data_IF_447176223089
#
_entry.id   IF_447176223089
#
_cell.length_a   1.000
_cell.length_b   1.000
_cell.length_c   1.000
_cell.angle_alpha   90.00
_cell.angle_beta   90.00
_cell.angle_gamma   90.00
#
_symmetry.space_group_name_H-M   'P 1'
#
loop_
_entity.id
_entity.type
_entity.pdbx_description
1 polymer ?
#
# COMPACT_ATOMS: atom_id res chain seq x y z
N UNK A 1 4.49 -22.53 19.79
CA UNK A 1 5.08 -21.05 19.66
C UNK A 1 5.45 -21.40 18.31
N UNK A 2 5.88 -20.19 17.58
CA UNK A 2 5.66 -19.61 16.30
C UNK A 2 4.55 -19.63 15.16
N UNK A 3 3.66 -20.15 15.63
CA UNK A 3 2.32 -20.32 15.20
C UNK A 3 1.71 -18.99 15.30
N UNK A 4 1.03 -18.18 14.31
CA UNK A 4 -0.05 -17.13 14.40
C UNK A 4 -1.68 -17.61 14.91
N UNK A 5 -1.92 -17.21 15.62
CA UNK A 5 -3.33 -17.20 16.54
C UNK A 5 -4.31 -16.19 15.93
N UNK A 6 -5.69 -16.69 15.49
CA UNK A 6 -6.40 -15.49 15.76
C UNK A 6 -6.86 -15.24 17.41
N UNK A 7 -6.72 -13.99 17.74
CA UNK A 7 -6.54 -13.28 18.87
C UNK A 7 -8.43 -13.92 19.77
N UNK A 8 -9.33 -14.32 18.93
CA UNK A 8 -10.64 -14.85 19.68
C UNK A 8 -10.58 -16.31 19.52
N UNK A 9 -10.76 -16.87 18.73
CA UNK A 9 -10.43 -18.35 18.65
C UNK A 9 -9.50 -19.44 19.06
N UNK A 10 -8.40 -18.39 19.25
CA UNK A 10 -6.96 -19.03 19.41
C UNK A 10 -7.36 -19.91 18.27
N UNK A 11 -7.28 -20.22 17.46
CA UNK A 11 -7.36 -21.04 16.32
C UNK A 11 -6.04 -20.42 15.75
N UNK A 12 -5.70 -21.30 14.73
CA UNK A 12 -4.39 -21.21 13.50
C UNK A 12 -5.02 -20.45 12.37
N UNK A 13 -4.08 -19.57 12.33
CA UNK A 13 -4.45 -18.21 10.97
C UNK A 13 -3.68 -18.89 10.55
N UNK A 14 -4.09 -19.23 9.02
CA UNK A 14 -3.33 -19.37 7.98
C UNK A 14 -3.82 -18.61 6.30
N UNK A 15 -3.02 -18.35 6.35
CA UNK A 15 -3.12 -16.95 4.80
C UNK A 15 -2.93 -17.80 3.29
N UNK A 16 -3.87 -17.72 2.14
CA UNK A 16 -3.78 -17.94 0.95
C UNK A 16 -4.13 -16.90 0.17
N UNK A 17 -3.18 -15.99 -0.15
CA UNK A 17 -3.52 -15.22 -1.12
C UNK A 17 -2.86 -14.67 -2.29
N UNK A 18 -2.69 -13.26 -2.96
CA UNK A 18 -2.57 -12.89 -3.95
C UNK A 18 -1.81 -11.22 -3.73
N UNK A 19 -0.52 -11.05 -3.98
CA UNK A 19 0.08 -9.40 -4.11
C UNK A 19 -0.41 -9.23 -5.63
N UNK A 20 -1.27 -8.25 -5.38
CA UNK A 20 -1.61 -7.48 -6.46
C UNK A 20 -2.22 -5.69 -6.48
N UNK A 21 -2.56 -5.31 -7.93
CA UNK A 21 -2.03 -4.05 -7.29
C UNK A 21 -2.97 -3.00 -8.97
N UNK A 22 -3.69 -3.78 -9.62
CA UNK A 22 -4.22 -3.27 -11.09
C UNK A 22 -5.84 -3.76 -10.20
N UNK A 23 -6.70 -2.70 -10.26
CA UNK A 23 -6.92 -1.62 -11.03
C UNK A 23 -6.34 -0.46 -10.90
N UNK A 24 -6.01 -0.21 -9.49
CA UNK A 24 -6.29 1.10 -8.77
C UNK A 24 -4.80 1.85 -9.18
N UNK A 25 -3.85 0.82 -9.33
CA UNK A 25 -2.38 1.55 -10.09
C UNK A 25 -1.61 1.68 -11.12
N UNK A 26 -1.71 0.39 -11.14
CA UNK A 26 -0.92 0.01 -12.99
C UNK A 26 -1.54 -0.21 -14.41
N UNK A 27 -2.84 0.07 -13.79
CA UNK A 27 -3.79 0.46 -15.08
C UNK A 27 -4.53 1.70 -14.91
N UNK A 28 -4.67 2.33 -13.67
CA UNK A 28 -5.38 3.61 -13.60
C UNK A 28 -5.64 4.48 -14.60
N UNK A 29 -4.55 4.50 -15.47
CA UNK A 29 -4.95 5.72 -16.72
C UNK A 29 -4.98 4.96 -18.20
N UNK A 30 -5.13 3.54 -17.88
CA UNK A 30 -5.07 2.84 -19.18
C UNK A 30 -6.94 2.04 -18.97
N UNK A 31 -7.06 2.10 -18.14
CA UNK A 31 -8.81 2.00 -17.88
C UNK A 31 -9.42 2.70 -17.98
N UNK A 32 -9.11 4.49 -17.76
CA UNK A 32 -9.48 6.07 -17.32
C UNK A 32 -9.62 6.09 -19.07
N UNK A 33 -8.58 6.09 -20.16
CA UNK A 33 -8.64 5.98 -21.10
C UNK A 33 -8.95 5.43 -22.31
N UNK A 34 -9.67 4.04 -21.84
CA UNK A 34 -11.10 3.47 -22.24
C UNK A 34 -12.06 3.53 -21.81
N UNK A 35 -12.31 4.57 -20.94
CA UNK A 35 -13.94 4.73 -20.26
C UNK A 35 -14.15 3.63 -19.58
N UNK A 36 -13.31 2.58 -19.17
CA UNK A 36 -13.64 1.91 -18.06
C UNK A 36 -13.22 2.29 -16.30
N UNK A 37 -15.42 2.19 -15.83
CA UNK A 37 -15.03 2.50 -14.46
C UNK A 37 -14.30 1.49 -13.61
N UNK A 38 -13.42 2.21 -12.83
CA UNK A 38 -12.32 1.50 -11.79
C UNK A 38 -12.91 0.99 -10.76
N UNK A 39 -13.64 1.46 -10.22
CA UNK A 39 -14.21 1.11 -9.40
C UNK A 39 -14.87 -0.08 -9.55
N UNK A 40 -15.64 -0.76 -10.50
CA UNK A 40 -16.46 -1.64 -11.37
C UNK A 40 -15.72 -2.60 -11.45
N UNK A 41 -14.33 -2.23 -11.84
CA UNK A 41 -13.46 -3.24 -12.08
C UNK A 41 -12.71 -3.75 -10.99
N UNK A 42 -12.62 -3.19 -10.00
CA UNK A 42 -12.17 -3.57 -8.73
C UNK A 42 -13.07 -4.62 -7.81
N UNK A 43 -15.00 -4.11 -8.02
CA UNK A 43 -16.14 -5.08 -7.70
C UNK A 43 -15.04 -6.58 -8.85
N UNK A 44 -14.99 -6.91 -9.75
CA UNK A 44 -15.01 -7.92 -10.65
C UNK A 44 -13.73 -8.41 -9.80
N UNK A 45 -12.59 -7.97 -9.84
CA UNK A 45 -11.41 -8.55 -9.56
C UNK A 45 -11.70 -9.09 -8.24
N UNK A 46 -12.21 -8.57 -6.83
CA UNK A 46 -12.34 -8.91 -5.55
C UNK A 46 -13.58 -10.10 -5.49
N UNK A 47 -14.24 -10.27 -6.60
CA UNK A 47 -15.19 -11.30 -6.46
C UNK A 47 -14.55 -12.47 -7.19
N UNK A 48 -13.68 -12.17 -7.90
CA UNK A 48 -12.89 -13.64 -8.67
C UNK A 48 -11.78 -14.01 -7.54
N UNK A 49 -11.36 -13.11 -6.75
CA UNK A 49 -9.98 -13.43 -5.50
C UNK A 49 -11.14 -14.25 -4.44
N UNK A 50 -12.31 -13.88 -4.47
CA UNK A 50 -13.11 -14.87 -3.18
C UNK A 50 -13.94 -15.89 -4.03
N UNK A 51 -13.80 -15.80 -5.16
CA UNK A 51 -14.21 -17.29 -5.74
C UNK A 51 -13.35 -18.43 -5.91
N UNK A 52 -11.70 -17.88 -5.98
CA UNK A 52 -10.70 -18.76 -6.22
C UNK A 52 -10.43 -19.07 -4.69
N UNK A 53 -10.84 -18.49 -3.52
CA UNK A 53 -11.05 -19.03 -2.02
C UNK A 53 -9.65 -18.50 -1.38
N UNK A 54 -9.30 -17.41 -1.95
CA UNK A 54 -8.25 -16.10 -1.27
C UNK A 54 -8.71 -15.71 -0.11
N UNK A 55 -8.04 -15.78 0.99
CA UNK A 55 -8.45 -15.26 2.57
C UNK A 55 -7.15 -13.62 2.84
N UNK A 56 -6.54 -13.52 2.14
CA UNK A 56 -5.06 -12.75 2.06
C UNK A 56 -4.92 -11.90 0.98
N UNK A 57 -4.76 -10.52 1.11
CA UNK A 57 -4.30 -9.78 -0.43
C UNK A 57 -3.37 -8.99 0.40
N UNK A 58 -2.09 -9.45 -0.28
CA UNK A 58 -1.20 -7.92 -0.11
C UNK A 58 -0.97 -6.81 -1.43
N UNK A 59 -1.21 -5.60 -1.08
CA UNK A 59 -1.25 -4.30 -1.78
C UNK A 59 -0.62 -3.98 -1.57
N UNK A 60 0.51 -3.49 -2.56
CA UNK A 60 1.36 -2.69 -2.66
C UNK A 60 0.35 -1.14 -3.48
N UNK A 61 1.22 0.07 -2.08
CA UNK A 61 0.06 1.44 -2.33
C UNK A 61 1.10 2.08 -3.40
N UNK A 62 0.37 2.84 -4.06
CA UNK A 62 0.62 3.88 -4.71
C UNK A 62 1.18 4.52 -4.92
N UNK A 63 2.20 4.72 -3.94
CA UNK A 63 2.79 5.96 -2.61
C UNK A 63 2.94 7.50 -3.83
N UNK A 64 3.38 6.75 -5.23
CA UNK A 64 3.57 8.29 -5.76
C UNK A 64 2.93 9.26 -6.17
N UNK A 65 1.34 8.50 -6.55
CA UNK A 65 0.23 9.15 -7.21
C UNK A 65 -0.20 9.69 -5.78
N UNK A 66 0.14 9.22 -4.39
CA UNK A 66 -0.86 10.08 -3.24
C UNK A 66 -0.09 10.49 -2.27
N UNK A 67 1.37 10.84 -2.27
CA UNK A 67 2.08 11.53 -1.71
C UNK A 67 2.95 12.89 -2.43
N UNK A 68 3.25 14.38 -1.77
CA UNK A 68 4.04 15.03 -2.09
C UNK A 68 5.69 14.90 -1.62
N UNK A 69 6.40 16.23 -2.15
CA UNK A 69 7.86 15.87 -1.99
C UNK A 69 8.48 16.40 -0.38
N UNK A 70 7.28 16.48 0.21
CA UNK A 70 7.58 16.42 1.82
C UNK A 70 6.75 15.54 2.59
N UNK A 71 6.57 14.01 1.93
CA UNK A 71 5.52 13.31 2.33
C UNK A 71 4.29 13.80 3.20
N UNK A 72 3.76 14.84 2.46
CA UNK A 72 2.42 14.64 2.76
C UNK A 72 1.18 13.71 1.87
N UNK A 73 0.00 13.30 2.66
CA UNK A 73 -0.81 12.17 2.25
C UNK A 73 -1.76 12.70 1.50
N UNK A 74 -1.94 13.11 -0.27
CA UNK A 74 -2.68 13.39 -0.83
C UNK A 74 -3.83 12.95 -1.15
N UNK A 75 -5.08 13.41 -0.79
CA UNK A 75 -6.60 13.39 -1.05
C UNK A 75 -6.77 13.38 -2.40
N UNK A 76 -6.96 12.34 -3.52
CA UNK A 76 -7.27 12.55 -4.71
C UNK A 76 -7.81 10.69 -5.26
N UNK A 77 -8.47 11.01 -6.02
CA UNK A 77 -8.75 9.22 -6.73
C UNK A 77 -7.96 8.00 -6.51
N UNK A 78 -6.56 8.37 -6.82
CA UNK A 78 -5.79 7.09 -6.32
C UNK A 78 -6.17 6.89 -4.64
N UNK A 79 -6.04 7.34 -3.83
CA UNK A 79 -6.36 6.88 -2.20
C UNK A 79 -8.12 6.77 -2.38
N UNK A 80 -9.16 7.23 -2.62
CA UNK A 80 -10.08 6.70 -2.69
C UNK A 80 -10.27 5.01 -3.22
N UNK A 81 -10.07 4.82 -4.59
CA UNK A 81 -10.13 3.75 -4.87
C UNK A 81 -8.80 2.56 -3.86
N UNK A 82 -7.80 3.22 -3.72
CA UNK A 82 -7.20 2.31 -2.13
C UNK A 82 -8.21 2.05 -1.61
N UNK A 83 -9.01 2.88 -0.45
CA UNK A 83 -10.20 3.20 0.63
C UNK A 83 -11.26 2.30 -0.07
N UNK A 84 -11.81 1.61 -1.65
CA UNK A 84 -12.73 1.34 -2.24
C UNK A 84 -12.34 -0.14 -1.98
N UNK A 85 -11.00 -0.36 -2.22
CA UNK A 85 -10.37 -1.97 -2.46
C UNK A 85 -10.86 -2.74 -1.09
N UNK A 86 -9.96 -1.59 -0.43
CA UNK A 86 -9.81 -2.58 1.22
C UNK A 86 -11.44 -2.11 1.61
N UNK A 87 -12.42 -1.84 0.92
CA UNK A 87 -13.60 -1.87 1.73
C UNK A 87 -14.37 -3.04 0.99
N UNK A 88 -14.24 -3.28 -0.08
CA UNK A 88 -14.52 -4.83 -0.68
C UNK A 88 -13.88 -5.73 -0.41
N UNK A 89 -12.46 -5.92 -0.34
CA UNK A 89 -11.86 -7.26 0.10
C UNK A 89 -12.23 -7.61 1.66
N UNK A 90 -12.84 -6.28 2.36
CA UNK A 90 -13.43 -6.69 3.71
C UNK A 90 -14.75 -7.63 3.45
N UNK A 91 -15.83 -7.17 2.78
CA UNK A 91 -16.88 -7.55 2.39
C UNK A 91 -16.78 -9.08 2.90
N UNK A 92 -15.60 -8.81 1.89
CA UNK A 92 -15.66 -10.84 1.17
C UNK A 92 -14.69 -11.11 2.19
N UNK A 93 -14.23 -11.00 3.69
CA UNK A 93 -13.57 -11.30 4.39
C UNK A 93 -11.87 -11.64 4.61
N UNK A 94 -11.49 -11.13 3.42
CA UNK A 94 -10.31 -10.93 2.94
C UNK A 94 -9.54 -10.06 3.78
N UNK A 95 -8.03 -10.73 4.21
CA UNK A 95 -7.29 -9.90 5.18
C UNK A 95 -6.02 -9.56 4.21
N UNK A 96 -6.13 -8.06 4.95
CA UNK A 96 -5.14 -7.00 4.04
C UNK A 96 -3.54 -7.68 4.96
N UNK A 97 -2.38 -7.11 4.19
CA UNK A 97 -1.25 -6.76 4.09
C UNK A 97 -1.09 -5.44 3.22
N UNK A 98 -0.33 -4.69 4.03
CA UNK A 98 -0.43 -3.00 3.18
C UNK A 98 1.02 -3.19 3.10
N UNK A 99 1.75 -2.86 1.60
CA UNK A 99 3.13 -2.34 1.33
C UNK A 99 3.29 -1.10 1.33
N UNK A 100 3.37 -0.09 2.22
CA UNK A 100 2.94 1.46 1.90
C UNK A 100 4.28 2.29 0.97
N UNK A 101 5.02 1.97 0.76
CA UNK A 101 6.24 2.16 -0.07
C UNK A 101 6.38 1.48 -1.20
N UNK A 102 6.69 1.58 -2.18
CA UNK A 102 6.82 0.37 -3.41
C UNK A 102 7.86 1.60 -4.59
N UNK A 103 7.18 2.38 -5.05
CA UNK A 103 7.80 3.09 -6.29
C UNK A 103 8.72 4.36 -5.54
N UNK A 104 9.93 4.60 -6.70
CA UNK A 104 10.84 4.76 -6.26
C UNK A 104 11.68 5.36 -8.17
N UNK A 105 11.77 6.54 -8.24
CA UNK A 105 12.25 7.24 -9.39
C UNK A 105 11.60 7.43 -9.49
N UNK A 106 12.20 7.29 -11.23
CA UNK A 106 11.53 7.55 -12.74
C UNK A 106 11.28 6.03 -13.34
N UNK A 107 11.25 4.80 -12.81
CA UNK A 107 11.30 3.66 -13.19
C UNK A 107 10.04 2.88 -13.44
N UNK A 108 8.49 3.97 -13.49
CA UNK A 108 8.06 3.24 -13.68
C UNK A 108 7.06 3.61 -14.97
N UNK A 109 5.93 2.67 -14.94
CA UNK A 109 6.14 2.08 -16.60
C UNK A 109 4.78 3.01 -17.21
N UNK A 110 4.08 3.92 -16.19
CA UNK A 110 2.93 4.93 -16.67
C UNK A 110 3.06 5.97 -17.30
N UNK A 111 2.90 6.37 -18.07
CA UNK A 111 3.32 7.95 -18.15
C UNK A 111 1.82 8.98 -17.05
N UNK A 112 2.87 9.82 -17.20
CA UNK A 112 2.05 11.15 -16.42
C UNK A 112 2.12 11.11 -15.10
N UNK A 113 2.81 10.02 -14.63
CA UNK A 113 2.68 10.30 -13.19
C UNK A 113 2.89 11.36 -12.05
N UNK A 114 2.78 11.38 -10.80
CA UNK A 114 3.02 12.19 -10.27
C UNK A 114 4.32 12.04 -9.66
N UNK A 115 5.15 13.19 -10.42
CA UNK A 115 6.78 13.82 -9.95
C UNK A 115 7.44 14.48 -8.69
N UNK A 116 6.35 15.15 -8.16
CA UNK A 116 6.32 15.84 -7.29
C UNK A 116 6.18 14.59 -5.72
N UNK A 117 6.15 13.49 -6.13
CA UNK A 117 5.99 12.58 -4.55
C UNK A 117 7.97 12.69 -4.21
N UNK A 118 7.90 12.12 -2.86
CA UNK A 118 8.93 11.73 -1.84
C UNK A 118 9.75 10.84 -2.78
N UNK A 119 9.04 10.14 -3.46
CA UNK A 119 10.08 8.98 -3.75
C UNK A 119 9.95 8.47 -5.20
N UNK A 120 9.71 9.93 -5.70
CA UNK A 120 10.26 10.41 -7.06
C UNK A 120 11.93 11.03 -7.22
N UNK A 121 11.67 11.87 -5.78
CA UNK A 121 12.68 12.40 -5.84
C UNK A 121 14.05 11.70 -5.27
N UNK A 122 13.83 11.50 -4.09
CA UNK A 122 14.46 10.16 -3.69
C UNK A 122 14.56 8.58 -4.17
N UNK A 123 15.99 8.16 -4.76
CA UNK A 123 15.91 6.61 -5.01
C UNK A 123 15.74 5.90 -3.70
N UNK A 124 15.44 3.99 -4.27
CA UNK A 124 15.39 3.10 -2.74
C UNK A 124 16.40 3.47 -2.12
N UNK A 125 17.33 3.96 -2.44
CA UNK A 125 18.62 3.61 -1.25
C UNK A 125 18.78 5.14 -0.86
N UNK A 126 18.44 5.95 -0.90
CA UNK A 126 18.27 7.29 -0.46
C UNK A 126 17.23 7.19 0.28
N UNK A 127 16.25 6.65 0.70
CA UNK A 127 15.34 7.10 1.72
C UNK A 127 15.52 6.27 2.74
N UNK A 128 16.83 5.28 2.95
CA UNK A 128 17.19 4.90 4.01
C UNK A 128 18.36 5.56 4.74
N UNK A 129 18.64 6.62 3.94
CA UNK A 129 20.47 7.08 4.04
C UNK A 129 20.14 9.05 4.83
N UNK A 130 19.10 9.39 3.37
CA UNK A 130 18.53 11.13 3.89
C UNK A 130 17.64 11.19 4.33
N UNK A 131 17.90 12.46 5.35
CA UNK A 131 17.49 12.94 6.57
C UNK A 131 16.47 13.36 6.41
N UNK A 132 16.17 14.33 5.35
CA UNK A 132 15.26 15.07 4.65
C UNK A 132 14.25 13.71 3.81
N UNK A 133 14.59 12.81 3.12
CA UNK A 133 13.53 11.41 2.78
C UNK A 133 13.35 10.96 3.94
N UNK A 134 13.78 10.71 5.10
CA UNK A 134 13.71 9.76 5.97
C UNK A 134 12.21 10.40 6.52
N UNK A 135 12.31 12.18 7.33
CA UNK A 135 11.23 12.79 7.21
C UNK A 135 10.29 12.96 6.73
N UNK A 136 10.26 12.64 5.24
CA UNK A 136 9.31 12.94 4.43
C UNK A 136 8.27 11.19 4.45
N UNK A 137 9.18 11.03 4.48
CA UNK A 137 8.61 9.15 4.37
C UNK A 137 7.78 8.71 5.96
N UNK A 138 8.36 9.29 7.58
CA UNK A 138 8.04 9.45 8.80
C UNK A 138 6.25 9.97 8.38
N UNK A 139 6.58 10.79 7.61
CA UNK A 139 5.68 11.81 7.52
C UNK A 139 4.30 11.01 6.99
N UNK A 140 5.02 10.50 5.89
CA UNK A 140 3.68 9.97 4.79
C UNK A 140 2.51 8.63 5.65
N UNK A 141 3.90 7.83 6.27
CA UNK A 141 3.53 6.70 6.90
C UNK A 141 2.64 6.98 8.14
N UNK A 142 3.15 8.07 8.92
CA UNK A 142 2.05 8.65 10.11
C UNK A 142 0.85 8.97 9.40
N UNK A 143 0.69 9.72 8.67
CA UNK A 143 -0.58 10.41 7.83
C UNK A 143 -1.19 9.11 6.97
N UNK A 144 -1.11 8.20 6.28
CA UNK A 144 -1.55 7.03 6.01
C UNK A 144 -2.00 6.18 6.84
N UNK A 145 -1.52 5.99 8.11
CA UNK A 145 -2.00 5.01 9.19
C UNK A 145 -2.72 5.36 9.96
N UNK A 146 -2.89 7.11 9.64
CA UNK A 146 -3.92 7.85 10.79
C UNK A 146 -4.90 8.07 9.88
N UNK A 147 -4.99 8.15 8.62
CA UNK A 147 -5.62 8.06 7.42
C UNK A 147 -7.21 7.09 8.10
N UNK A 148 -8.13 7.83 7.57
CA UNK A 148 -9.44 7.23 7.78
C UNK A 148 -10.29 6.55 6.83
N UNK A 149 -10.80 5.52 6.52
CA UNK A 149 -11.16 4.86 5.27
C UNK A 149 -12.61 5.18 5.33
N UNK A 150 -13.33 5.89 4.51
CA UNK A 150 -14.56 6.74 4.44
C UNK A 150 -15.60 6.03 3.98
N UNK A 151 -15.25 4.67 3.93
CA UNK A 151 -16.13 3.38 3.37
C UNK A 151 -16.00 2.48 4.57
N UNK A 152 -15.14 2.67 5.34
CA UNK A 152 -15.62 1.71 6.68
C UNK A 152 -15.65 2.54 7.83
N UNK A 153 -14.92 3.58 7.84
CA UNK A 153 -14.90 4.31 8.88
C UNK A 153 -13.94 4.57 10.68
N UNK A 154 -13.17 3.12 9.71
CA UNK A 154 -11.77 2.83 10.40
C UNK A 154 -10.62 3.60 10.29
N UNK A 155 -9.20 3.72 10.75
CA UNK A 155 -8.30 4.25 10.05
C UNK A 155 -7.52 2.82 10.19
N UNK A 156 -6.41 3.09 8.99
CA UNK A 156 -5.71 1.79 8.79
C UNK A 156 -5.03 1.44 9.85
N UNK A 157 -4.36 1.90 10.87
CA UNK A 157 -3.74 1.37 12.07
C UNK A 157 -4.63 0.67 13.05
N UNK A 158 -6.48 0.87 12.76
CA UNK A 158 -7.17 0.27 14.09
C UNK A 158 -7.67 -0.72 13.44
N UNK A 159 -7.81 -0.77 11.95
CA UNK A 159 -8.84 -1.71 11.05
C UNK A 159 -8.53 -3.17 11.34
N UNK A 160 -9.30 -3.46 11.99
CA UNK A 160 -9.01 -5.64 11.88
C UNK A 160 -8.57 -6.18 10.82
N UNK A 161 -9.35 -5.79 9.75
CA UNK A 161 -8.53 -6.17 8.51
C UNK A 161 -7.40 -6.58 7.62
N UNK A 162 -6.59 -5.38 8.51
CA UNK A 162 -5.25 -4.99 8.31
C UNK A 162 -4.14 -5.80 8.88
N UNK A 163 -3.96 -6.60 8.57
CA UNK A 163 -3.17 -7.48 9.59
C UNK A 163 -1.42 -7.63 9.64
N UNK A 164 -1.11 -6.36 8.94
CA UNK A 164 0.23 -5.84 8.97
C UNK A 164 0.57 -5.05 7.86
N UNK A 165 1.37 -4.25 8.30
CA UNK A 165 1.93 -3.37 7.43
C UNK A 165 3.56 -3.45 6.85
N UNK A 166 3.90 -3.02 5.89
CA UNK A 166 5.48 -3.32 5.69
C UNK A 166 5.46 -1.97 5.30
N UNK A 167 7.05 -1.39 5.63
CA UNK A 167 6.97 0.28 5.53
C UNK A 167 7.19 0.40 4.08
N UNK A 168 8.52 -0.53 3.26
CA UNK A 168 9.22 -0.14 2.16
C UNK A 168 9.16 -1.88 1.46
N UNK A 169 8.91 -1.59 0.49
CA UNK A 169 9.08 -3.04 -0.50
C UNK A 169 10.44 -3.29 -0.71
N UNK A 170 11.13 -4.55 -0.71
CA UNK A 170 12.29 -4.82 -0.85
C UNK A 170 13.80 -3.49 -0.87
N UNK A 171 14.05 -3.50 0.64
CA UNK A 171 15.18 -2.06 0.91
C UNK A 171 16.08 -2.17 0.66
N UNK A 172 16.73 -1.25 0.37
CA UNK A 172 17.99 -1.41 -0.60
C UNK A 172 19.54 -1.68 0.73
N UNK A 173 19.94 -2.53 0.38
CA UNK A 173 20.80 -3.36 1.30
C UNK A 173 22.21 -2.90 0.80
N UNK A 174 22.48 -1.77 -0.59
CA UNK A 174 23.63 -1.87 -0.52
C UNK A 174 24.87 -0.45 0.27
N UNK A 175 24.25 -0.04 1.16
CA UNK A 175 24.65 0.96 2.01
C UNK A 175 25.50 -0.04 3.15
N UNK A 176 26.62 1.08 4.02
CA UNK A 176 27.10 -0.14 5.47
C UNK A 176 25.59 -0.80 6.08
N UNK A 177 26.03 -1.57 6.94
CA UNK A 177 25.07 -1.97 7.95
C UNK A 177 24.99 -1.29 8.65
N UNK A 178 25.76 -0.39 9.35
CA UNK A 178 25.25 0.81 9.76
C UNK A 178 24.11 1.65 9.67
N UNK A 179 24.09 2.34 8.36
CA UNK A 179 22.95 3.09 7.82
C UNK A 179 21.65 2.08 8.00
N UNK A 180 21.64 0.70 7.72
CA UNK A 180 20.41 -0.20 7.97
C UNK A 180 20.26 -0.03 9.85
N UNK A 181 21.06 -0.03 10.46
CA UNK A 181 21.10 0.01 12.38
C UNK A 181 20.15 1.32 12.77
N UNK A 182 20.54 1.68 11.91
CA UNK A 182 20.09 3.55 12.11
C UNK A 182 19.18 3.86 12.06
N UNK A 183 18.78 2.99 10.48
CA UNK A 183 17.47 3.42 9.90
C UNK A 183 16.11 2.52 11.16
N UNK A 184 16.56 1.34 11.63
CA UNK A 184 15.20 0.38 12.05
C UNK A 184 15.87 0.69 13.52
N UNK A 185 16.57 1.37 14.16
CA UNK A 185 16.95 2.48 15.49
C UNK A 185 16.15 1.35 16.54
#
# INVERSE_FOLDING_TARGET
EGVMRWSDSKAEASFYGVNYTVPFAHAFRALHDKGIDRKRAIDRDVYHFARLGYNAYRIHIWDVEISDKSGNLISNEHLDLLDYLLFKLQERGIRILITGMTNFGNGYPERNINTDAFTYHYDKCAVHANPQAIAAQEKYITQLLHHVNPYTGNAYQTDPYIIGFEINNEPCHTGAIQTTSDYIG
#
